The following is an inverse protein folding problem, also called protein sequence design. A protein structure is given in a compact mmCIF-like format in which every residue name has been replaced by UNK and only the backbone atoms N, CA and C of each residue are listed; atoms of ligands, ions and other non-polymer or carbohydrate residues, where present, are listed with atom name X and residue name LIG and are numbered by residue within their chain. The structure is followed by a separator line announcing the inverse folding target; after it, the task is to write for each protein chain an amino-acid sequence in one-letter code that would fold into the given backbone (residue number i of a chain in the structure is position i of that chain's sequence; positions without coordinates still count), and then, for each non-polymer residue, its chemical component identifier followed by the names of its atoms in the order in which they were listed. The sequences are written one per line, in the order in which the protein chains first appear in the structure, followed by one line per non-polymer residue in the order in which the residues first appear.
data_IF_979341476398
#
_entry.id   IF_979341476398
#
_cell.length_a   1.000
_cell.length_b   1.000
_cell.length_c   1.000
_cell.angle_alpha   90.00
_cell.angle_beta   90.00
_cell.angle_gamma   90.00
#
_symmetry.space_group_name_H-M   'P 1'
#
loop_
_entity.id
_entity.type
_entity.pdbx_description
1 polymer ?
2 non-polymer ?
3 water ?
#
# COMPACT_ATOMS: atom_id res chain seq x y z
N UNK A 1 7.41 13.10 10.27
CA UNK A 1 6.30 12.71 9.32
C UNK A 1 5.92 11.24 9.53
N UNK A 2 4.61 10.95 9.40
CA UNK A 2 4.08 9.61 9.59
C UNK A 2 4.25 8.76 8.31
N UNK A 3 5.05 7.69 8.42
CA UNK A 3 5.15 6.68 7.34
C UNK A 3 4.17 5.55 7.59
N UNK A 4 3.13 5.49 6.77
CA UNK A 4 2.09 4.50 6.94
C UNK A 4 2.16 3.53 5.77
N UNK A 5 2.06 2.23 6.09
CA UNK A 5 1.96 1.18 5.09
C UNK A 5 0.50 1.06 4.74
N UNK A 6 0.20 0.72 3.48
CA UNK A 6 -1.17 0.56 3.04
C UNK A 6 -1.17 -0.69 2.17
N UNK A 7 -1.90 -1.71 2.62
CA UNK A 7 -1.79 -3.09 2.09
C UNK A 7 -3.10 -3.95 2.18
N UNK A 8 -3.38 -4.69 1.11
CA UNK A 8 -4.40 -5.71 1.17
C UNK A 8 -3.72 -7.02 0.82
N UNK A 9 -4.15 -8.11 1.48
CA UNK A 9 -3.52 -9.44 1.37
C UNK A 9 -4.42 -10.62 1.73
N UNK A 10 -4.12 -11.77 1.12
CA UNK A 10 -4.53 -13.15 1.56
C UNK A 10 -4.55 -13.44 3.05
N UNK A 11 -4.95 -14.65 3.38
CA UNK A 11 -4.76 -15.09 4.75
C UNK A 11 -3.35 -15.68 4.87
N UNK A 12 -2.80 -16.02 3.71
CA UNK A 12 -1.39 -16.43 3.55
C UNK A 12 -0.38 -15.35 3.12
N UNK A 13 -0.74 -14.08 3.34
CA UNK A 13 0.05 -12.88 3.00
C UNK A 13 0.29 -12.56 1.53
N UNK A 14 -0.37 -13.22 0.58
CA UNK A 14 -0.21 -12.89 -0.86
C UNK A 14 -0.82 -11.52 -1.19
N UNK A 15 -0.07 -10.68 -1.89
CA UNK A 15 -0.56 -9.38 -2.27
C UNK A 15 -0.57 -9.22 -3.79
N UNK A 16 -0.31 -10.29 -4.54
CA UNK A 16 -0.03 -10.17 -5.97
C UNK A 16 0.23 -11.47 -6.68
N UNK A 17 0.10 -11.45 -8.00
CA UNK A 17 -0.06 -12.67 -8.82
C UNK A 17 0.99 -12.84 -9.90
N UNK A 18 0.75 -12.22 -11.04
CA UNK A 18 1.75 -12.21 -12.10
C UNK A 18 2.52 -10.93 -11.85
N UNK A 19 1.76 -9.84 -11.92
CA UNK A 19 2.13 -8.49 -11.55
C UNK A 19 0.86 -7.88 -10.98
N UNK A 20 -0.22 -8.03 -11.75
CA UNK A 20 -1.59 -7.71 -11.35
C UNK A 20 -2.03 -8.49 -10.08
N UNK A 21 -2.97 -7.93 -9.32
CA UNK A 21 -3.31 -8.50 -8.01
C UNK A 21 -4.26 -9.69 -8.14
N UNK A 22 -4.29 -10.55 -7.12
CA UNK A 22 -5.03 -11.83 -7.19
C UNK A 22 -6.57 -11.75 -7.35
N UNK A 23 -7.16 -10.68 -6.83
CA UNK A 23 -8.62 -10.57 -6.73
C UNK A 23 -9.20 -9.46 -7.64
N UNK A 24 -10.04 -8.60 -7.06
CA UNK A 24 -10.67 -7.44 -7.73
C UNK A 24 -11.91 -7.01 -6.94
N UNK A 25 -11.68 -6.13 -5.98
CA UNK A 25 -12.66 -5.79 -5.00
C UNK A 25 -12.96 -4.28 -4.90
N UNK A 26 -13.68 -3.73 -5.89
CA UNK A 26 -14.26 -2.40 -5.83
C UNK A 26 -14.46 -1.73 -4.45
N UNK A 27 -15.17 -2.37 -3.53
CA UNK A 27 -15.41 -1.72 -2.23
C UNK A 27 -14.12 -1.52 -1.46
N UNK A 28 -13.16 -2.44 -1.62
CA UNK A 28 -11.86 -2.34 -0.94
C UNK A 28 -11.15 -1.08 -1.42
N UNK A 29 -11.03 -0.95 -2.74
CA UNK A 29 -10.50 0.22 -3.45
C UNK A 29 -11.18 1.50 -3.05
N UNK A 30 -12.39 1.36 -2.51
CA UNK A 30 -13.11 2.49 -1.89
C UNK A 30 -12.40 2.88 -0.60
N UNK A 31 -12.43 2.03 0.42
CA UNK A 31 -11.70 2.30 1.68
C UNK A 31 -10.33 2.97 1.38
N UNK A 32 -9.70 2.53 0.28
CA UNK A 32 -8.32 2.90 0.00
C UNK A 32 -8.37 4.36 -0.44
N UNK A 33 -9.07 4.65 -1.54
CA UNK A 33 -9.36 6.04 -1.94
C UNK A 33 -9.64 6.93 -0.75
N UNK A 34 -10.69 6.63 0.02
CA UNK A 34 -11.08 7.34 1.26
C UNK A 34 -9.90 7.74 2.13
N UNK A 35 -9.30 6.75 2.79
CA UNK A 35 -8.21 6.92 3.78
C UNK A 35 -6.93 7.59 3.20
N UNK A 36 -6.73 7.41 1.91
CA UNK A 36 -5.54 7.88 1.24
C UNK A 36 -5.67 9.32 0.76
N UNK A 37 -6.88 9.71 0.33
CA UNK A 37 -7.14 10.99 -0.39
C UNK A 37 -6.39 12.14 0.23
N UNK A 38 -5.71 12.91 -0.61
CA UNK A 38 -5.00 14.11 -0.16
C UNK A 38 -3.68 13.82 0.49
N UNK A 39 -3.12 12.67 0.14
CA UNK A 39 -1.86 12.18 0.70
C UNK A 39 -1.05 11.56 -0.39
N UNK A 40 0.28 11.60 -0.23
CA UNK A 40 1.18 10.98 -1.22
C UNK A 40 1.17 9.45 -1.18
N UNK A 41 1.06 8.82 -2.36
CA UNK A 41 1.23 7.38 -2.52
C UNK A 41 2.62 7.13 -3.03
N UNK A 42 3.42 6.32 -2.33
CA UNK A 42 4.76 5.90 -2.76
C UNK A 42 4.65 4.45 -3.22
N UNK A 43 4.89 4.21 -4.51
CA UNK A 43 4.79 2.87 -5.08
C UNK A 43 5.98 2.53 -6.00
N UNK A 44 6.20 1.27 -6.30
CA UNK A 44 7.28 0.90 -7.20
C UNK A 44 6.78 0.89 -8.63
N UNK A 45 7.69 0.63 -9.57
CA UNK A 45 7.34 0.67 -10.98
C UNK A 45 6.24 -0.33 -11.20
N UNK A 46 6.45 -1.58 -10.77
CA UNK A 46 5.56 -2.69 -11.13
C UNK A 46 4.16 -2.54 -10.55
N UNK A 47 4.11 -2.04 -9.32
CA UNK A 47 2.85 -1.59 -8.71
C UNK A 47 2.11 -0.54 -9.53
N UNK A 48 2.81 0.46 -10.08
CA UNK A 48 2.16 1.45 -10.95
C UNK A 48 1.62 0.88 -12.27
N UNK A 49 2.30 -0.09 -12.88
CA UNK A 49 1.80 -0.66 -14.13
C UNK A 49 0.54 -1.50 -13.92
N UNK A 50 0.41 -2.05 -12.71
CA UNK A 50 -0.77 -2.81 -12.33
C UNK A 50 -1.94 -1.83 -12.28
N UNK A 51 -1.76 -0.79 -11.47
CA UNK A 51 -2.70 0.33 -11.40
C UNK A 51 -2.99 0.97 -12.76
N UNK A 52 -1.94 1.28 -13.51
CA UNK A 52 -2.01 1.69 -14.92
C UNK A 52 -2.41 3.13 -15.16
N UNK A 53 -2.45 3.92 -14.08
CA UNK A 53 -2.67 5.37 -14.14
C UNK A 53 -2.47 6.04 -12.77
N UNK A 54 -2.19 7.35 -12.78
CA UNK A 54 -2.12 8.15 -11.55
C UNK A 54 -3.46 8.18 -10.77
N UNK A 55 -3.39 8.03 -9.45
CA UNK A 55 -4.60 8.13 -8.63
C UNK A 55 -4.95 9.56 -8.26
N UNK A 56 -6.12 10.01 -8.71
CA UNK A 56 -6.54 11.41 -8.56
C UNK A 56 -6.56 11.85 -7.10
N UNK A 57 -6.09 13.07 -6.82
CA UNK A 57 -6.22 13.68 -5.47
C UNK A 57 -5.03 13.53 -4.55
N UNK A 58 -4.02 12.80 -5.03
CA UNK A 58 -2.90 12.28 -4.25
C UNK A 58 -1.64 12.41 -5.10
N UNK A 59 -0.54 12.86 -4.50
CA UNK A 59 0.74 12.89 -5.20
C UNK A 59 1.21 11.46 -5.33
N UNK A 60 1.17 10.96 -6.55
CA UNK A 60 1.72 9.69 -6.88
C UNK A 60 3.20 9.85 -7.06
N UNK A 61 3.98 8.99 -6.42
CA UNK A 61 5.44 9.06 -6.39
C UNK A 61 5.90 7.62 -6.54
N UNK A 62 6.71 7.40 -7.56
CA UNK A 62 7.14 6.07 -7.97
C UNK A 62 8.58 5.94 -7.56
N UNK A 63 9.00 4.75 -7.12
CA UNK A 63 10.36 4.59 -6.61
C UNK A 63 11.13 3.65 -7.51
N UNK A 64 12.14 4.18 -8.22
CA UNK A 64 13.12 3.42 -8.99
C UNK A 64 14.46 4.04 -8.74
N UNK A 65 15.49 3.18 -8.73
CA UNK A 65 16.90 3.57 -8.80
C UNK A 65 17.29 4.12 -10.21
N UNK A 66 16.45 3.84 -11.22
CA UNK A 66 16.64 4.24 -12.63
C UNK A 66 16.51 5.75 -12.96
N UNK A 67 17.65 6.38 -13.28
CA UNK A 67 17.72 7.83 -13.38
C UNK A 67 16.91 8.44 -14.59
N UNK A 68 16.38 7.58 -15.46
CA UNK A 68 15.73 8.02 -16.69
C UNK A 68 14.31 7.53 -16.89
N UNK A 69 13.68 7.11 -15.80
CA UNK A 69 12.28 6.73 -15.77
C UNK A 69 11.35 7.93 -15.53
N UNK A 70 10.39 8.12 -16.45
CA UNK A 70 9.37 9.18 -16.35
C UNK A 70 7.96 8.68 -16.76
N UNK A 71 6.95 9.05 -16.00
CA UNK A 71 5.57 8.84 -16.47
C UNK A 71 4.84 10.11 -16.14
N UNK A 72 3.84 10.45 -16.95
CA UNK A 72 3.15 11.71 -16.73
C UNK A 72 2.21 11.58 -15.55
N UNK A 73 2.11 12.64 -14.76
CA UNK A 73 1.17 12.67 -13.64
C UNK A 73 1.75 12.11 -12.38
N UNK A 74 2.98 11.62 -12.48
CA UNK A 74 3.63 10.98 -11.37
C UNK A 74 5.01 11.59 -11.13
N UNK A 75 5.43 11.65 -9.88
CA UNK A 75 6.76 12.05 -9.58
C UNK A 75 7.58 10.77 -9.47
N UNK A 76 8.88 10.86 -9.69
CA UNK A 76 9.78 9.73 -9.53
C UNK A 76 10.79 10.05 -8.44
N UNK A 77 11.14 9.05 -7.66
CA UNK A 77 12.07 9.22 -6.59
C UNK A 77 13.01 8.08 -6.86
N UNK A 78 14.29 8.29 -6.61
CA UNK A 78 15.26 7.30 -7.04
C UNK A 78 15.91 6.88 -5.77
N UNK A 79 15.28 7.25 -4.67
CA UNK A 79 15.79 6.94 -3.32
C UNK A 79 14.76 7.09 -2.23
N UNK A 80 14.89 6.32 -1.16
CA UNK A 80 14.16 6.66 0.09
C UNK A 80 14.43 8.09 0.55
N UNK A 81 15.65 8.57 0.33
CA UNK A 81 16.01 9.89 0.82
C UNK A 81 15.21 10.96 0.07
N UNK A 82 15.10 10.77 -1.25
CA UNK A 82 14.32 11.65 -2.15
C UNK A 82 12.81 11.72 -1.86
N UNK A 83 12.23 10.55 -1.53
CA UNK A 83 10.84 10.38 -1.08
C UNK A 83 10.51 11.32 0.08
N UNK A 84 11.40 11.39 1.08
CA UNK A 84 11.28 12.30 2.22
C UNK A 84 11.58 13.75 1.86
N UNK A 85 12.38 13.95 0.81
CA UNK A 85 12.64 15.29 0.29
C UNK A 85 11.39 15.82 -0.42
N UNK A 86 10.84 15.07 -1.39
CA UNK A 86 9.52 15.40 -1.97
C UNK A 86 8.38 15.54 -0.94
N UNK A 87 8.44 14.79 0.14
CA UNK A 87 7.36 14.85 1.13
C UNK A 87 7.72 15.51 2.44
N UNK A 88 8.84 16.23 2.45
CA UNK A 88 9.21 17.21 3.48
C UNK A 88 8.07 17.82 4.35
N UNK A 89 7.08 18.44 3.71
CA UNK A 89 5.93 19.13 4.37
C UNK A 89 4.72 18.24 4.61
N UNK A 90 4.90 16.95 4.42
CA UNK A 90 3.78 16.04 4.42
C UNK A 90 3.48 15.42 5.78
N UNK A 91 2.27 15.68 6.24
CA UNK A 91 1.57 14.98 7.31
C UNK A 91 1.89 13.46 7.40
N UNK A 92 1.39 12.72 6.42
CA UNK A 92 1.38 11.28 6.43
C UNK A 92 1.75 10.85 5.01
N UNK A 93 2.48 9.73 4.92
CA UNK A 93 2.94 9.10 3.68
C UNK A 93 2.28 7.72 3.65
N UNK A 94 1.81 7.30 2.48
CA UNK A 94 1.30 5.94 2.30
C UNK A 94 2.21 5.14 1.38
N UNK A 95 2.82 4.09 1.92
CA UNK A 95 3.56 3.15 1.11
C UNK A 95 2.55 2.22 0.39
N UNK A 96 2.40 2.42 -0.91
CA UNK A 96 1.32 1.77 -1.61
C UNK A 96 1.73 0.38 -1.94
N UNK A 97 3.02 0.16 -2.14
CA UNK A 97 3.49 -1.18 -2.20
C UNK A 97 4.15 -1.58 -3.48
N UNK A 98 4.12 -2.89 -3.73
CA UNK A 98 5.21 -3.66 -4.27
C UNK A 98 5.84 -4.13 -2.95
N UNK A 99 6.05 -5.45 -2.81
CA UNK A 99 6.73 -6.04 -1.61
C UNK A 99 8.06 -5.36 -1.31
N UNK A 100 8.84 -5.16 -2.36
CA UNK A 100 10.15 -4.57 -2.25
C UNK A 100 10.15 -3.12 -1.78
N UNK A 101 9.11 -2.40 -2.17
CA UNK A 101 8.83 -1.05 -1.66
C UNK A 101 8.55 -1.05 -0.16
N UNK A 102 7.74 -2.00 0.33
CA UNK A 102 7.54 -2.21 1.79
C UNK A 102 8.81 -2.50 2.52
N UNK A 103 9.68 -3.31 1.94
CA UNK A 103 11.02 -3.62 2.50
C UNK A 103 11.91 -2.40 2.68
N UNK A 104 11.99 -1.59 1.62
CA UNK A 104 12.60 -0.26 1.68
C UNK A 104 12.20 0.60 2.85
N UNK A 105 10.91 0.68 3.17
CA UNK A 105 10.42 1.62 4.20
C UNK A 105 10.16 1.01 5.58
N UNK A 106 10.62 -0.23 5.72
CA UNK A 106 10.48 -0.99 6.95
C UNK A 106 11.16 -0.28 8.13
N UNK A 107 12.38 0.25 8.01
CA UNK A 107 12.98 0.94 9.15
C UNK A 107 12.28 2.24 9.57
N UNK A 108 11.29 2.72 8.79
CA UNK A 108 10.69 4.03 9.06
C UNK A 108 9.19 4.04 9.51
N UNK A 109 8.43 2.96 9.19
CA UNK A 109 7.00 2.84 9.51
C UNK A 109 6.67 3.16 10.94
N UNK A 110 5.62 3.95 11.11
CA UNK A 110 5.04 4.14 12.41
C UNK A 110 3.54 3.77 12.45
N UNK A 111 2.92 3.46 11.30
CA UNK A 111 1.48 3.12 11.25
C UNK A 111 1.17 2.10 10.14
N UNK A 112 0.27 1.14 10.38
CA UNK A 112 -0.03 0.07 9.38
C UNK A 112 -1.49 -0.05 8.94
N UNK A 113 -1.78 -0.03 7.64
CA UNK A 113 -3.15 -0.22 7.20
C UNK A 113 -3.36 -1.54 6.45
N UNK A 114 -3.72 -2.58 7.19
CA UNK A 114 -3.85 -3.91 6.62
C UNK A 114 -5.31 -4.33 6.40
N UNK A 115 -5.59 -4.87 5.22
CA UNK A 115 -6.85 -5.54 4.91
C UNK A 115 -6.51 -7.02 4.84
N UNK A 116 -7.24 -7.84 5.58
CA UNK A 116 -7.03 -9.26 5.56
C UNK A 116 -8.23 -9.99 4.95
N UNK A 117 -8.14 -10.34 3.67
CA UNK A 117 -9.10 -11.19 2.96
C UNK A 117 -8.94 -12.68 3.32
N UNK A 118 -10.01 -13.31 3.83
CA UNK A 118 -10.01 -14.75 4.16
C UNK A 118 -10.47 -15.54 2.95
N UNK A 119 -9.49 -16.09 2.22
CA UNK A 119 -9.62 -16.89 0.96
C UNK A 119 -8.20 -16.91 0.42
N UNK A 120 -7.76 -18.03 -0.12
CA UNK A 120 -6.39 -18.08 -0.56
C UNK A 120 -6.27 -18.25 -2.07
N UNK A 121 -5.54 -17.32 -2.71
CA UNK A 121 -5.45 -17.27 -4.17
C UNK A 121 -4.07 -17.79 -4.65
N UNK A 122 -3.97 -18.08 -5.95
CA UNK A 122 -2.69 -18.38 -6.61
C UNK A 122 -1.94 -17.12 -7.06
N UNK A 123 -0.69 -16.99 -6.61
CA UNK A 123 0.19 -15.84 -6.88
C UNK A 123 1.50 -15.95 -6.10
N UNK A 124 2.33 -14.91 -6.10
CA UNK A 124 3.72 -15.13 -5.73
C UNK A 124 4.46 -14.00 -5.02
N UNK A 125 3.86 -12.83 -4.94
CA UNK A 125 4.44 -11.78 -4.08
C UNK A 125 3.68 -11.71 -2.77
N UNK A 126 4.38 -11.35 -1.70
CA UNK A 126 3.87 -11.48 -0.35
C UNK A 126 4.17 -10.24 0.45
N UNK A 127 3.40 -10.00 1.50
CA UNK A 127 3.68 -8.87 2.34
C UNK A 127 4.81 -9.22 3.34
N UNK A 128 5.92 -8.50 3.24
CA UNK A 128 7.05 -8.63 4.14
C UNK A 128 6.64 -8.59 5.59
N UNK A 129 6.64 -9.72 6.30
CA UNK A 129 6.10 -9.73 7.66
C UNK A 129 6.97 -9.20 8.80
N UNK A 130 6.33 -8.86 9.91
CA UNK A 130 6.94 -7.97 10.88
C UNK A 130 6.66 -8.40 12.31
N UNK A 131 5.66 -7.80 12.96
CA UNK A 131 5.60 -7.77 14.43
C UNK A 131 4.37 -8.32 15.11
N UNK A 132 4.53 -9.52 15.69
CA UNK A 132 3.80 -9.97 16.90
C UNK A 132 4.63 -9.53 18.14
N UNK A 133 5.89 -9.13 17.88
CA UNK A 133 6.77 -8.41 18.85
C UNK A 133 6.45 -6.90 18.99
N UNK A 134 5.45 -6.45 18.22
CA UNK A 134 4.60 -5.31 18.57
C UNK A 134 3.23 -5.60 17.93
N UNK A 135 2.34 -4.64 17.64
CA UNK A 135 2.53 -3.20 17.62
C UNK A 135 1.49 -2.58 18.55
N UNK A 136 0.23 -2.65 18.09
CA UNK A 136 -0.99 -2.24 18.81
C UNK A 136 -2.11 -2.03 17.80
N UNK A 137 -3.07 -2.96 17.77
CA UNK A 137 -4.34 -2.76 17.08
C UNK A 137 -4.81 -1.38 17.49
N UNK A 138 -5.50 -0.68 16.60
CA UNK A 138 -6.07 0.62 16.96
C UNK A 138 -7.41 0.78 16.26
N UNK A 139 -7.90 -0.32 15.69
CA UNK A 139 -9.08 -0.26 14.87
C UNK A 139 -9.28 -1.58 14.14
N UNK A 140 -10.53 -2.07 14.10
CA UNK A 140 -10.96 -3.23 13.27
C UNK A 140 -12.36 -2.99 12.62
N UNK A 141 -12.65 -3.67 11.51
CA UNK A 141 -13.96 -3.60 10.89
C UNK A 141 -14.11 -4.69 9.82
N UNK A 142 -15.34 -4.90 9.32
CA UNK A 142 -15.61 -5.80 8.20
C UNK A 142 -16.02 -4.97 7.03
N UNK A 143 -16.00 -5.55 5.84
CA UNK A 143 -16.32 -4.81 4.64
C UNK A 143 -17.39 -5.45 3.78
N UNK A 144 -17.69 -4.80 2.67
CA UNK A 144 -18.79 -5.20 1.81
C UNK A 144 -18.50 -6.50 1.07
N UNK A 145 -19.33 -7.51 1.30
CA UNK A 145 -19.35 -8.71 0.45
C UNK A 145 -20.61 -8.73 -0.45
N UNK A 146 -20.40 -8.86 -1.76
CA UNK A 146 -21.41 -8.62 -2.81
C UNK A 146 -21.31 -9.72 -3.85
N UNK A 147 -21.93 -9.52 -5.02
CA UNK A 147 -21.62 -10.31 -6.23
C UNK A 147 -20.23 -9.91 -6.79
N UNK A 148 -19.85 -8.67 -6.53
CA UNK A 148 -18.48 -8.21 -6.80
C UNK A 148 -17.91 -7.59 -5.51
N UNK A 149 -16.96 -8.30 -4.91
CA UNK A 149 -16.55 -8.11 -3.51
C UNK A 149 -16.87 -9.38 -2.69
N UNK A 150 -16.84 -10.54 -3.33
CA UNK A 150 -17.24 -11.76 -2.63
C UNK A 150 -16.22 -12.38 -1.67
N UNK A 151 -15.85 -11.73 -0.55
CA UNK A 151 -14.92 -12.33 0.46
C UNK A 151 -14.89 -11.60 1.82
N UNK A 152 -14.85 -12.34 2.94
CA UNK A 152 -14.88 -11.68 4.27
C UNK A 152 -13.56 -11.03 4.78
N UNK A 153 -13.26 -9.82 4.32
CA UNK A 153 -12.04 -9.12 4.76
C UNK A 153 -12.27 -8.21 5.92
N UNK A 154 -11.20 -7.90 6.64
CA UNK A 154 -11.24 -7.02 7.81
C UNK A 154 -10.27 -5.82 7.70
N UNK A 155 -10.83 -4.61 7.63
CA UNK A 155 -10.02 -3.41 7.65
C UNK A 155 -9.38 -3.33 9.02
N UNK A 156 -8.05 -3.31 9.04
CA UNK A 156 -7.21 -3.14 10.25
C UNK A 156 -6.38 -1.86 10.21
N UNK A 157 -5.94 -1.40 11.38
CA UNK A 157 -4.94 -0.34 11.51
C UNK A 157 -4.08 -0.67 12.76
N UNK A 158 -2.77 -0.37 12.76
CA UNK A 158 -1.92 -0.53 13.99
C UNK A 158 -1.07 0.72 14.23
N UNK A 159 -0.49 0.87 15.42
CA UNK A 159 0.48 1.95 15.64
C UNK A 159 1.69 1.56 16.49
N UNK A 160 2.87 1.65 15.89
CA UNK A 160 4.12 1.55 16.63
C UNK A 160 4.33 2.94 17.23
N UNK A 161 4.18 3.02 18.56
CA UNK A 161 4.30 4.29 19.30
C UNK A 161 5.60 4.32 20.13
N UNK A 162 6.26 3.15 20.22
CA UNK A 162 7.65 3.07 20.65
C UNK A 162 8.59 3.25 19.44
X LIG B 1 -5.76 -2.23 -1.41
X LIG B 1 -5.10 -1.89 -0.29
X LIG B 1 -5.74 -2.00 0.85
X LIG B 1 -3.80 -1.47 -0.29
X LIG B 1 -3.11 -1.30 -1.46
X LIG B 1 -1.78 -1.04 -1.38
X LIG B 1 -3.77 -1.65 -2.65
X LIG B 1 -3.14 -1.56 -3.88
X LIG B 1 -3.81 -1.92 -5.06
X LIG B 1 -5.13 -2.38 -4.99
X LIG B 1 -5.77 -2.48 -3.76
X LIG B 1 -5.09 -2.11 -2.60
X LIG B 1 -3.15 -1.83 -6.39
X LIG B 1 -4.13 -1.88 -7.50
X LIG B 1 -3.75 -2.69 -8.66
X LIG B 1 -6.86 1.30 -8.19
X LIG B 1 -6.59 0.39 -9.21
X LIG B 1 -5.71 -0.66 -8.98
X LIG B 1 -5.06 -0.80 -7.72
X LIG B 1 -5.36 0.15 -6.72
X LIG B 1 -6.24 1.20 -7.01
X LIG B 1 -7.84 2.44 -8.39
X LIG B 1 -8.30 2.77 -9.69
X LIG B 1 -8.26 3.06 -7.28
X LIG B 1 -9.16 4.19 -7.22
X LIG B 1 -8.50 5.30 -6.41
X LIG B 1 -7.85 5.02 -5.35
X LIG B 1 -8.56 6.52 -6.78
X LIG B 1 -10.42 3.69 -6.49
X LIG B 1 -11.79 3.80 -7.20
X LIG B 1 -11.70 3.40 -8.66
X LIG B 1 -11.80 4.28 -9.57
X LIG B 1 -11.53 2.20 -8.98
#
# INVERSE_FOLDING_TARGET
MIVSFMVAMDENRVIGKDNNLPWRLPSELQYVKKTTMGHPLIMGRKNYEAIGRPLPGRRNIIVTRNEGYHVEGCEVAHSVEEVFELCKNEEEIFIFGGAQIYDLFLPYVDKLYITKIHHAFEGDTFFPEMDMTNWKEVFVEKGLTDEKNPYTYYYHVYEKQQ
MTX N1 C2 NA2 N3 C4 NA4 C4A N5 C6 C7 N8 C8A C9 N10 CM C11 C12 C13 C14 C15 C16 C O N CA CT O1 O2 CB CG CD OE1 OE2
#
